data_IF_918376958856
#
_entry.id   IF_918376958856
#
_cell.length_a   1.000
_cell.length_b   1.000
_cell.length_c   1.000
_cell.angle_alpha   90.00
_cell.angle_beta   90.00
_cell.angle_gamma   90.00
#
_symmetry.space_group_name_H-M   'P 1'
#
loop_
_entity.id
_entity.type
_entity.pdbx_description
1 polymer ?
#
# COMPACT_ATOMS: atom_id res chain seq x y z
N UNK A 1 8.72 -0.51 -3.72
CA UNK A 1 9.73 -1.84 -4.17
C UNK A 1 9.85 -2.55 -2.90
N UNK A 2 8.90 -3.95 -2.91
CA UNK A 2 8.72 -5.15 -2.25
C UNK A 2 9.68 -5.26 -1.00
N UNK A 3 10.22 -5.54 0.02
CA UNK A 3 11.10 -5.93 1.05
C UNK A 3 11.28 -7.28 0.55
N UNK A 4 12.86 -7.77 0.37
CA UNK A 4 13.20 -9.01 0.27
C UNK A 4 13.58 -9.20 1.02
N UNK A 5 13.58 -10.26 1.77
CA UNK A 5 14.17 -11.50 2.75
C UNK A 5 15.39 -12.43 1.82
N UNK A 6 16.23 -11.41 1.83
CA UNK A 6 17.37 -13.11 0.74
C UNK A 6 17.64 -14.30 1.53
N UNK A 7 18.00 -13.95 3.20
CA UNK A 7 18.03 -15.25 4.15
C UNK A 7 17.14 -16.01 4.30
N UNK A 8 15.96 -15.27 4.42
CA UNK A 8 14.36 -16.24 4.11
C UNK A 8 14.02 -16.57 2.81
N UNK A 9 14.40 -16.04 1.92
CA UNK A 9 14.02 -16.72 0.52
C UNK A 9 12.32 -15.98 0.65
N UNK A 10 12.07 -14.31 0.87
CA UNK A 10 10.91 -14.00 1.13
C UNK A 10 10.41 -12.86 0.17
N UNK A 11 9.61 -12.19 -0.21
CA UNK A 11 9.38 -11.26 -1.04
C UNK A 11 8.37 -10.67 0.19
N UNK A 12 8.01 -9.66 0.55
CA UNK A 12 7.22 -9.33 1.49
C UNK A 12 6.56 -7.81 0.32
N UNK A 13 5.45 -7.99 0.26
CA UNK A 13 4.24 -6.99 -0.71
C UNK A 13 3.70 -6.01 0.08
N UNK A 14 3.49 -4.53 0.00
CA UNK A 14 2.66 -4.30 0.81
C UNK A 14 1.49 -3.66 -0.05
N UNK A 15 0.09 -3.78 -0.08
CA UNK A 15 -0.93 -3.60 -0.79
C UNK A 15 -1.67 -2.67 0.19
N UNK A 16 -2.38 -1.59 -0.28
CA UNK A 16 -3.10 -0.53 0.58
C UNK A 16 -4.51 -0.28 -0.01
N UNK A 17 -5.43 -0.71 0.55
CA UNK A 17 -6.97 -0.17 0.66
C UNK A 17 -6.83 1.33 0.67
N UNK A 18 -6.93 2.30 -0.57
CA UNK A 18 -7.44 3.55 -0.24
C UNK A 18 -8.63 3.95 -0.37
N UNK A 19 -9.20 5.15 -0.18
CA UNK A 19 -10.76 5.53 -0.80
C UNK A 19 -10.95 6.43 0.67
N UNK A 20 -12.43 7.38 0.03
CA UNK A 20 -13.17 7.47 1.72
C UNK A 20 -13.62 6.85 2.56
N UNK A 21 -13.69 7.59 3.42
CA UNK A 21 -14.68 7.01 4.77
C UNK A 21 -15.85 6.28 4.41
N UNK A 22 -16.14 5.04 5.14
CA UNK A 22 -17.55 4.82 4.61
C UNK A 22 -17.26 4.06 3.19
N UNK A 23 -16.38 3.83 2.30
CA UNK A 23 -16.51 3.57 0.82
C UNK A 23 -16.78 2.03 1.13
N UNK A 24 -16.30 1.14 2.02
CA UNK A 24 -16.73 -0.06 1.98
C UNK A 24 -15.05 -1.14 2.10
N UNK A 25 -13.90 -0.25 2.29
CA UNK A 25 -12.24 -1.24 2.52
C UNK A 25 -12.20 -1.73 3.20
N UNK A 26 -13.19 -1.91 4.81
CA UNK A 26 -12.72 -2.69 6.14
C UNK A 26 -13.78 -3.73 5.71
N UNK A 27 -15.06 -3.91 4.74
CA UNK A 27 -15.92 -4.68 4.39
C UNK A 27 -15.00 -5.43 2.64
N UNK A 28 -14.32 -5.14 2.42
CA UNK A 28 -13.53 -5.62 1.31
C UNK A 28 -12.21 -7.17 1.97
N UNK A 29 -12.01 -6.11 2.80
CA UNK A 29 -10.79 -6.72 3.29
C UNK A 29 -11.37 -7.70 4.42
N UNK A 30 -12.74 -7.67 4.65
CA UNK A 30 -12.92 -9.18 5.96
C UNK A 30 -13.55 -10.21 4.90
N UNK A 31 -14.40 -9.46 3.59
CA UNK A 31 -14.40 -11.33 2.42
C UNK A 31 -13.35 -11.36 2.05
N UNK A 32 -12.36 -10.69 1.84
CA UNK A 32 -11.46 -11.33 1.51
C UNK A 32 -10.78 -12.35 2.26
N UNK A 33 -10.45 -11.77 3.01
CA UNK A 33 -9.72 -12.57 4.87
C UNK A 33 -10.68 -13.98 4.99
N UNK A 34 -12.19 -14.12 4.56
CA UNK A 34 -13.01 -14.88 4.84
C UNK A 34 -13.20 -15.89 3.70
N UNK A 35 -12.62 -15.56 2.41
CA UNK A 35 -12.21 -16.66 1.38
C UNK A 35 -10.98 -17.54 1.52
N UNK A 36 -10.14 -16.51 1.89
CA UNK A 36 -8.58 -17.18 2.10
C UNK A 36 -9.20 -18.60 2.84
N UNK A 37 -8.10 -19.66 2.70
CA UNK A 37 -7.51 -20.88 3.10
C UNK A 37 -7.02 -20.47 4.36
N UNK A 38 -7.41 -21.12 5.64
CA UNK A 38 -6.86 -20.36 6.77
C UNK A 38 -5.28 -20.71 7.24
N UNK A 39 -4.57 -21.55 6.08
CA UNK A 39 -3.49 -22.06 6.36
C UNK A 39 -2.70 -21.01 5.26
N UNK A 40 -3.68 -20.36 4.70
CA UNK A 40 -3.06 -19.27 3.64
C UNK A 40 -2.68 -18.34 3.99
N UNK A 41 -3.28 -17.44 5.01
CA UNK A 41 -3.82 -16.32 5.91
C UNK A 41 -3.02 -16.23 7.62
N UNK A 42 -2.45 -14.97 7.59
CA UNK A 42 -2.22 -14.81 8.78
C UNK A 42 -3.42 -13.99 9.70
N UNK A 43 -3.27 -14.13 10.72
CA UNK A 43 -4.59 -13.20 11.60
C UNK A 43 -4.81 -12.19 11.01
N UNK A 44 -6.14 -11.90 11.19
CA UNK A 44 -6.66 -10.40 11.28
C UNK A 44 -6.31 -9.61 12.30
N UNK A 45 -5.99 -8.47 12.13
CA UNK A 45 -5.75 -7.69 13.02
C UNK A 45 -5.95 -6.18 13.35
N UNK A 46 -6.70 -5.24 14.47
CA UNK A 46 -6.62 -4.02 14.47
C UNK A 46 -6.09 -3.36 15.19
N UNK A 47 -5.31 -2.06 14.95
CA UNK A 47 -4.30 -1.38 15.81
C UNK A 47 -4.75 0.34 15.67
N UNK A 48 -4.49 1.10 16.36
CA UNK A 48 -4.45 2.37 16.67
C UNK A 48 -3.52 3.24 15.34
N UNK A 49 -3.68 3.88 15.08
CA UNK A 49 -2.53 5.03 14.43
C UNK A 49 -2.83 6.07 14.15
N UNK A 50 -2.57 7.24 15.47
CA UNK A 50 -2.98 8.82 15.64
C UNK A 50 -4.20 8.11 16.06
N UNK A 51 -5.39 9.14 15.33
CA UNK A 51 -6.84 8.71 15.51
C UNK A 51 -7.46 8.42 15.14
N UNK A 52 -6.76 7.56 13.93
CA UNK A 52 -7.53 6.58 13.01
C UNK A 52 -7.27 4.72 13.58
N UNK A 53 -8.18 3.86 13.32
CA UNK A 53 -8.32 2.76 13.44
C UNK A 53 -7.67 2.13 12.11
N UNK A 54 -6.57 1.04 12.03
CA UNK A 54 -5.51 0.31 11.08
C UNK A 54 -6.82 -1.08 11.14
N UNK A 55 -6.59 -1.78 9.72
CA UNK A 55 -7.07 -3.16 9.83
C UNK A 55 -6.19 -3.39 8.97
N UNK A 56 -5.35 -4.73 9.58
CA UNK A 56 -4.65 -5.24 8.25
C UNK A 56 -4.15 -7.07 8.39
N UNK A 57 -3.96 -7.45 7.58
CA UNK A 57 -3.70 -9.40 7.37
C UNK A 57 -2.96 -9.40 6.32
N UNK A 58 -1.71 -10.27 6.58
CA UNK A 58 -1.20 -11.00 5.56
C UNK A 58 -1.66 -12.30 4.95
N UNK A 59 -1.32 -12.89 3.92
CA UNK A 59 -1.36 -13.94 3.05
C UNK A 59 -0.43 -14.14 1.99
N UNK A 60 -0.57 -15.48 1.71
CA UNK A 60 0.30 -16.46 0.72
C UNK A 60 -0.43 -16.32 -0.24
N UNK A 61 -0.33 -16.59 -1.76
CA UNK A 61 -0.85 -16.96 -2.81
C UNK A 61 -0.43 -18.62 -2.84
N UNK A 62 -1.53 -19.56 -3.16
CA UNK A 62 -1.42 -21.10 -3.18
C UNK A 62 -0.69 -21.20 -4.57
N UNK A 63 0.04 -22.41 -4.95
CA UNK A 63 0.20 -22.36 -6.29
C UNK A 63 1.68 -22.16 -6.58
N UNK A 64 2.81 -21.77 -5.50
CA UNK A 64 4.18 -22.19 -5.78
C UNK A 64 4.61 -20.69 -5.33
N UNK A 65 4.17 -19.80 -4.21
CA UNK A 65 5.65 -19.19 -3.60
C UNK A 65 6.72 -19.78 -3.91
N UNK A 66 7.69 -19.58 -4.99
CA UNK A 66 9.04 -19.93 -5.32
C UNK A 66 8.64 -19.01 -6.15
N UNK A 67 8.55 -17.75 -6.58
CA UNK A 67 9.55 -16.96 -7.16
C UNK A 67 11.07 -17.32 -7.07
N UNK A 68 11.85 -18.31 -8.06
CA UNK A 68 12.87 -18.47 -7.69
C UNK A 68 13.70 -18.67 -6.71
N UNK A 69 12.99 -19.25 -6.17
CA UNK A 69 12.75 -19.99 -5.24
C UNK A 69 12.50 -18.85 -3.57
N UNK A 70 11.58 -17.94 -4.02
CA UNK A 70 11.38 -17.07 -3.07
C UNK A 70 9.78 -17.15 -3.07
N UNK A 71 9.38 -17.00 -1.29
CA UNK A 71 7.84 -16.88 -0.89
C UNK A 71 7.26 -15.80 -1.33
N UNK A 72 6.67 -15.68 -1.63
CA UNK A 72 5.09 -14.18 -1.53
C UNK A 72 4.33 -13.78 -0.65
N UNK A 73 4.86 -12.92 0.36
CA UNK A 73 3.84 -12.71 1.53
C UNK A 73 3.15 -11.20 0.69
N UNK A 74 1.72 -11.37 0.88
CA UNK A 74 1.01 -9.76 0.56
C UNK A 74 0.68 -9.66 2.51
N UNK A 75 0.67 -7.78 2.39
CA UNK A 75 0.53 -7.52 3.20
C UNK A 75 -0.83 -6.40 3.39
N UNK A 76 -2.25 -6.76 3.08
CA UNK A 76 -3.07 -5.76 3.55
C UNK A 76 -3.19 -5.02 4.24
N UNK A 77 -3.42 -3.89 4.17
CA UNK A 77 -3.62 -2.75 5.15
C UNK A 77 -4.90 -1.87 4.57
N UNK A 78 -5.88 -1.36 5.48
CA UNK A 78 -6.41 -0.04 5.06
C UNK A 78 -6.78 0.88 6.34
N UNK A 79 -6.82 2.15 6.46
CA UNK A 79 -7.50 3.06 7.72
C UNK A 79 -8.91 2.69 7.36
N UNK A 80 -9.35 2.83 8.59
CA UNK A 80 -11.04 3.05 9.02
C UNK A 80 -11.28 4.04 10.22
N UNK A 81 -11.99 4.54 9.76
CA UNK A 81 -12.37 6.01 10.51
C UNK A 81 -13.54 6.77 10.09
N UNK A 82 -14.03 7.84 10.83
CA UNK A 82 -14.95 9.03 9.88
C UNK A 82 -14.52 9.97 9.16
N UNK A 83 -13.45 10.22 9.65
CA UNK A 83 -12.54 10.82 8.71
C UNK A 83 -11.03 10.56 8.57
N UNK A 84 -10.39 9.77 8.09
CA UNK A 84 -8.89 9.32 8.05
C UNK A 84 -7.86 10.44 8.04
N UNK A 85 -7.25 11.12 8.43
CA UNK A 85 -6.22 11.87 8.41
C UNK A 85 -5.15 11.79 7.38
N UNK A 86 -4.88 12.85 6.71
CA UNK A 86 -3.84 12.39 5.77
C UNK A 86 -2.29 12.20 6.11
N UNK A 87 -2.32 12.60 7.45
CA UNK A 87 -0.77 12.12 8.59
C UNK A 87 -0.78 10.38 8.68
N UNK A 88 -1.97 9.80 8.95
CA UNK A 88 -2.18 8.45 9.01
C UNK A 88 -2.40 7.91 7.30
N UNK A 89 -2.73 8.36 6.53
CA UNK A 89 -2.54 7.66 4.84
C UNK A 89 -1.57 7.84 4.59
N UNK A 90 -0.59 9.15 5.04
CA UNK A 90 0.78 9.25 4.70
C UNK A 90 1.45 7.90 5.85
N UNK A 91 1.30 7.51 6.50
CA UNK A 91 1.93 6.27 7.37
C UNK A 91 1.48 5.21 7.03
N UNK A 92 0.62 4.43 6.07
CA UNK A 92 -0.22 3.56 5.74
C UNK A 92 0.34 3.59 4.36
N UNK A 93 0.34 5.00 3.80
CA UNK A 93 1.17 4.38 1.89
C UNK A 93 2.56 4.31 2.27
N UNK A 94 3.26 4.79 3.10
CA UNK A 94 5.14 4.32 3.21
C UNK A 94 5.10 3.08 3.02
N UNK A 95 6.01 2.82 1.59
CA UNK A 95 6.46 1.63 1.23
C UNK A 95 5.27 0.57 0.63
N UNK A 96 4.32 1.45 0.36
CA UNK A 96 3.13 0.60 -0.64
C UNK A 96 3.52 0.04 -1.96
N UNK A 97 3.41 -1.21 -2.62
CA UNK A 97 3.79 -1.79 -3.72
C UNK A 97 2.88 -1.94 -4.39
N UNK A 98 1.38 -1.30 -4.32
CA UNK A 98 0.01 -1.70 -4.38
C UNK A 98 -1.21 -0.53 -3.70
N UNK A 99 -2.15 -0.26 -4.86
CA UNK A 99 -2.66 0.47 -3.79
C UNK A 99 -4.11 0.29 -4.86
N UNK A 100 -5.29 -0.40 -4.19
CA UNK A 100 -6.65 -0.45 -4.77
C UNK A 100 -7.61 0.67 -4.01
N UNK A 101 -7.77 1.43 -4.95
CA UNK A 101 -8.70 3.36 -4.74
C UNK A 101 -9.96 2.46 -4.25
N UNK A 102 -10.76 2.23 -3.37
CA UNK A 102 -12.50 2.01 -3.27
C UNK A 102 -13.30 3.34 -3.63
N UNK A 103 -13.71 3.68 -4.39
CA UNK A 103 -15.01 4.62 -4.58
C UNK A 103 -16.48 4.06 -4.57
N UNK A 104 -16.57 5.42 -3.46
CA UNK A 104 -17.75 5.25 -2.77
C UNK A 104 -18.90 5.41 -4.57
N UNK A 105 -19.85 4.94 -5.07
CA UNK A 105 -20.67 5.11 -6.17
C UNK A 105 -21.92 5.81 -5.62
N UNK A 106 -22.04 6.25 -4.13
CA UNK A 106 -23.25 6.90 -4.09
C UNK A 106 -23.24 8.03 -4.76
N UNK A 107 -24.12 9.09 -4.66
CA UNK A 107 -24.70 10.39 -5.52
C UNK A 107 -24.15 11.35 -4.99
N UNK A 108 -24.23 11.37 -3.30
CA UNK A 108 -23.74 12.44 -2.25
C UNK A 108 -22.16 12.27 -1.81
N UNK A 109 -21.39 10.84 -2.65
CA UNK A 109 -19.92 10.69 -1.92
C UNK A 109 -18.79 10.96 -3.22
N UNK A 110 -19.22 12.13 -4.60
CA UNK A 110 -18.01 11.98 -5.36
C UNK A 110 -17.18 13.03 -4.68
N UNK A 111 -17.54 13.96 -3.97
CA UNK A 111 -16.70 14.87 -3.42
C UNK A 111 -15.79 14.14 -2.57
N UNK A 112 -16.17 13.27 -1.61
CA UNK A 112 -15.25 12.19 -0.79
C UNK A 112 -14.78 11.73 -1.33
N UNK A 113 -15.04 11.19 -2.71
CA UNK A 113 -13.68 9.94 -3.77
C UNK A 113 -13.30 11.24 -3.82
N UNK A 114 -13.44 12.24 -4.79
CA UNK A 114 -11.90 13.08 -5.52
C UNK A 114 -11.35 13.82 -4.30
N UNK A 115 -11.57 13.55 -2.81
CA UNK A 115 -11.03 14.77 -1.50
C UNK A 115 -9.89 13.42 -1.03
N UNK A 116 -10.73 11.89 -1.00
CA UNK A 116 -9.84 10.99 -0.94
C UNK A 116 -8.64 10.48 -1.93
N UNK A 117 -9.11 10.85 -3.39
CA UNK A 117 -8.03 10.56 -4.43
C UNK A 117 -6.94 11.70 -4.41
N UNK A 118 -7.47 12.96 -4.42
CA UNK A 118 -5.88 14.01 -3.82
C UNK A 118 -5.06 13.45 -2.15
N UNK A 119 -5.61 13.37 -1.52
CA UNK A 119 -4.81 12.90 -0.44
C UNK A 119 -4.27 11.54 -0.87
N UNK A 120 -4.04 10.77 -1.33
CA UNK A 120 -3.40 9.82 -1.76
C UNK A 120 -2.56 10.15 -2.71
N UNK A 121 -2.72 11.14 -3.65
CA UNK A 121 -1.73 11.67 -4.70
C UNK A 121 -1.06 12.58 -3.72
N UNK A 122 -1.46 13.23 -2.88
CA UNK A 122 -0.42 14.28 -2.39
C UNK A 122 1.11 13.36 -1.19
N UNK A 123 0.05 12.51 -0.76
CA UNK A 123 0.78 11.30 0.16
C UNK A 123 1.98 10.64 -0.58
N UNK A 124 1.73 10.37 -1.89
CA UNK A 124 2.48 9.81 -2.62
C UNK A 124 3.79 10.64 -3.00
N UNK A 125 3.44 11.99 -3.42
CA UNK A 125 4.13 12.91 -3.82
C UNK A 125 4.86 13.02 -2.88
N UNK A 126 4.00 13.43 -1.29
CA UNK A 126 5.49 13.38 -0.62
C UNK A 126 6.68 11.91 -0.04
N UNK A 127 6.24 11.03 -0.97
CA UNK A 127 7.73 10.15 -1.11
C UNK A 127 8.16 10.09 -2.40
N UNK A 128 8.17 11.03 -3.13
CA UNK A 128 8.50 11.23 -4.82
C UNK A 128 8.14 10.43 -5.61
N UNK A 129 6.68 9.88 -5.45
CA UNK A 129 6.09 9.25 -6.54
C UNK A 129 4.89 9.46 -7.07
N UNK A 130 4.71 9.50 -7.84
CA UNK A 130 3.16 9.79 -8.35
C UNK A 130 2.01 8.16 -8.67
N UNK A 131 0.59 8.42 -8.73
CA UNK A 131 -0.05 7.35 -8.83
C UNK A 131 0.38 6.48 -9.84
N UNK A 132 0.57 7.06 -10.69
CA UNK A 132 0.86 6.03 -12.54
C UNK A 132 2.53 5.33 -12.08
N UNK A 133 3.16 5.76 -11.09
CA UNK A 133 4.06 4.87 -10.66
C UNK A 133 4.47 3.56 -9.55
N UNK A 134 3.02 3.45 -9.29
CA UNK A 134 2.42 2.06 -8.02
C UNK A 134 1.49 1.53 -9.10
N UNK A 135 1.74 0.12 -9.08
CA UNK A 135 0.40 -0.35 -9.55
C UNK A 135 -0.68 0.09 -8.70
N UNK A 136 -1.73 0.31 -9.38
CA UNK A 136 -2.96 0.81 -8.82
C UNK A 136 -4.31 0.12 -9.91
N UNK A 137 -5.32 0.01 -9.47
CA UNK A 137 -6.39 -0.38 -9.16
C UNK A 137 -7.72 0.29 -8.38
N UNK A 138 -8.53 0.83 -9.41
CA UNK A 138 -9.86 1.16 -8.96
C UNK A 138 -11.32 0.23 -9.14
N UNK A 139 -11.80 0.23 -7.65
CA UNK A 139 -13.24 -0.58 -7.51
C UNK A 139 -14.18 0.59 -6.82
N UNK A 140 -15.19 0.21 -8.26
CA UNK A 140 -16.63 1.45 -8.02
C UNK A 140 -17.71 0.70 -6.93
N UNK A 141 -17.47 0.74 -5.95
CA UNK A 141 -17.91 0.20 -5.17
C UNK A 141 -19.45 0.70 -4.36
N UNK A 142 -20.39 -0.59 -3.69
CA UNK A 142 -21.59 0.21 -3.65
C UNK A 142 -23.25 -0.30 -4.80
N UNK A 143 -22.65 -0.80 -6.18
CA UNK A 143 -23.29 -0.56 -7.05
C UNK A 143 -24.86 -1.32 -6.88
N UNK A 144 -24.84 -1.90 -5.77
CA UNK A 144 -26.75 -2.35 -5.52
C UNK A 144 -27.59 -0.87 -5.07
N UNK A 145 -26.66 0.60 -4.95
CA UNK A 145 -27.24 1.57 -4.15
C UNK A 145 -28.10 2.17 -5.48
N UNK A 146 -29.63 2.43 -5.15
CA UNK A 146 -30.30 3.25 -5.70
C UNK A 146 -29.78 4.35 -6.53
N UNK A 147 -29.31 4.90 -5.76
CA UNK A 147 -29.02 6.70 -6.29
C UNK A 147 -27.80 6.16 -6.10
N UNK A 148 -26.92 6.05 -7.26
CA UNK A 148 -25.57 6.23 -7.83
C UNK A 148 -25.15 6.77 -8.62
N UNK A 149 -23.61 7.32 -8.78
CA UNK A 149 -23.26 6.99 -10.32
C UNK A 149 -22.99 5.78 -10.98
N UNK A 150 -22.69 5.80 -12.12
CA UNK A 150 -22.36 4.76 -12.90
C UNK A 150 -20.47 4.37 -12.98
N UNK A 151 -19.94 3.68 -12.79
CA UNK A 151 -18.24 3.60 -12.98
C UNK A 151 -18.28 4.58 -13.62
N UNK A 152 -18.32 4.78 -15.13
CA UNK A 152 -17.48 5.69 -15.75
C UNK A 152 -17.88 7.32 -15.92
N UNK A 153 -18.58 7.65 -14.85
CA UNK A 153 -18.80 8.60 -14.24
C UNK A 153 -17.84 9.24 -13.39
N UNK A 154 -17.52 8.38 -12.52
CA UNK A 154 -16.74 8.29 -11.37
C UNK A 154 -15.61 8.39 -12.19
N UNK A 155 -15.24 7.30 -12.87
CA UNK A 155 -14.09 7.30 -13.53
C UNK A 155 -13.10 8.74 -14.24
N UNK A 156 -14.15 9.10 -14.83
CA UNK A 156 -14.33 10.48 -15.52
C UNK A 156 -13.84 11.89 -14.25
N UNK A 157 -14.27 11.93 -13.53
CA UNK A 157 -14.44 12.94 -12.24
C UNK A 157 -13.35 13.10 -11.89
N UNK A 158 -12.32 11.59 -11.07
CA UNK A 158 -11.45 10.84 -10.68
C UNK A 158 -10.66 11.26 -11.58
N UNK A 159 -10.53 11.51 -13.01
CA UNK A 159 -9.41 11.16 -13.88
C UNK A 159 -8.29 9.94 -14.15
N UNK A 160 -9.16 8.91 -13.80
CA UNK A 160 -8.71 7.66 -13.12
C UNK A 160 -9.20 6.63 -14.31
N UNK A 161 -9.68 6.67 -15.55
CA UNK A 161 -10.11 5.60 -16.60
C UNK A 161 -9.25 5.09 -17.46
N UNK A 162 -7.68 5.56 -17.19
CA UNK A 162 -6.91 4.66 -17.74
C UNK A 162 -6.79 3.23 -16.66
N UNK A 163 -6.99 3.65 -15.52
CA UNK A 163 -6.26 2.03 -14.18
C UNK A 163 -7.61 1.25 -14.35
N UNK A 164 -6.82 0.40 -14.86
CA UNK A 164 -7.62 -1.25 -14.51
C UNK A 164 -9.01 -1.06 -13.26
N UNK A 165 -10.58 -1.01 -13.65
CA UNK A 165 -11.38 -1.05 -12.59
C UNK A 165 -12.09 -1.95 -12.76
N UNK A 166 -13.33 -1.85 -11.66
CA UNK A 166 -14.12 -3.22 -11.42
C UNK A 166 -15.44 -2.33 -10.41
N UNK A 167 -16.55 -2.60 -11.02
CA UNK A 167 -17.78 -2.63 -10.29
C UNK A 167 -17.96 -3.63 -9.40
N UNK A 168 -18.36 -3.11 -8.20
CA UNK A 168 -18.18 -3.95 -6.99
C UNK A 168 -19.42 -3.70 -6.18
N UNK A 169 -19.90 -4.80 -4.85
CA UNK A 169 -20.83 -5.15 -4.53
C UNK A 169 -20.60 -5.59 -3.11
N UNK A 170 -19.55 -5.02 -2.20
CA UNK A 170 -18.71 -5.46 -1.39
C UNK A 170 -19.43 -6.00 -0.20
N UNK A 171 -20.57 -5.53 0.16
CA UNK A 171 -21.39 -6.62 1.23
C UNK A 171 -21.91 -8.09 0.77
N UNK A 172 -21.93 -8.56 -0.99
CA UNK A 172 -22.21 -9.82 -1.35
C UNK A 172 -21.22 -9.79 -2.15
N UNK A 173 -19.70 -9.77 -2.09
CA UNK A 173 -18.57 -10.15 -2.68
C UNK A 173 -18.37 -10.07 -4.24
N UNK A 174 -19.25 -9.38 -4.71
CA UNK A 174 -19.17 -9.40 -6.56
C UNK A 174 -17.70 -7.78 -6.47
N UNK A 175 -17.27 -8.33 -7.20
CA UNK A 175 -15.85 -7.28 -7.67
C UNK A 175 -14.68 -7.14 -6.58
N UNK A 176 -14.87 -8.32 -5.57
CA UNK A 176 -13.97 -7.80 -4.21
C UNK A 176 -12.82 -8.68 -4.77
N UNK A 177 -12.98 -10.08 -5.38
CA UNK A 177 -11.96 -10.88 -5.41
C UNK A 177 -11.52 -10.66 -6.96
N UNK A 178 -11.75 -10.32 -7.66
CA UNK A 178 -11.56 -9.99 -8.88
C UNK A 178 -10.59 -8.73 -8.78
N UNK A 179 -10.94 -7.53 -8.45
CA UNK A 179 -10.16 -6.00 -7.96
C UNK A 179 -8.57 -6.43 -7.52
N UNK A 180 -8.73 -7.37 -6.03
CA UNK A 180 -7.26 -7.78 -5.33
C UNK A 180 -6.76 -8.63 -6.25
N UNK A 181 -7.33 -9.34 -6.63
CA UNK A 181 -6.54 -10.33 -7.84
C UNK A 181 -6.05 -9.65 -9.43
N UNK A 182 -6.13 -8.71 -9.69
CA UNK A 182 -6.01 -7.76 -10.55
C UNK A 182 -4.75 -7.07 -10.44
N UNK A 183 -4.71 -6.10 -8.95
CA UNK A 183 -3.42 -5.63 -8.40
C UNK A 183 -2.69 -6.68 -8.07
N UNK A 184 -2.59 -8.16 -7.58
CA UNK A 184 -1.80 -8.32 -7.10
C UNK A 184 -1.22 -9.22 -8.49
N UNK A 185 -1.50 -9.42 -9.63
CA UNK A 185 -0.59 -9.39 -10.49
C UNK A 185 0.10 -8.28 -11.32
N UNK A 186 -0.84 -7.07 -11.47
CA UNK A 186 0.32 -6.31 -11.36
C UNK A 186 1.29 -5.70 -10.67
N UNK A 187 1.45 -5.90 -9.59
CA UNK A 187 2.58 -5.89 -8.33
C UNK A 187 3.31 -6.86 -8.78
N UNK A 188 3.26 -8.52 -8.96
CA UNK A 188 3.72 -9.34 -9.51
C UNK A 188 4.77 -9.30 -10.78
N UNK A 189 3.67 -8.22 -11.74
CA UNK A 189 4.49 -7.97 -12.91
C UNK A 189 5.55 -7.25 -12.63
N UNK A 190 5.79 -6.17 -11.67
CA UNK A 190 6.78 -5.42 -11.69
C UNK A 190 7.66 -5.79 -10.64
N UNK A 191 7.75 -6.55 -9.97
CA UNK A 191 8.87 -7.76 -9.50
C UNK A 191 9.24 -8.58 -10.24
N UNK A 192 8.95 -9.17 -11.24
CA UNK A 192 9.37 -9.18 -12.64
C UNK A 192 10.37 -8.71 -13.07
N UNK A 193 9.39 -7.38 -13.37
CA UNK A 193 10.29 -6.21 -14.43
C UNK A 193 11.11 -5.96 -13.44
N UNK A 194 11.51 -5.62 -12.45
CA UNK A 194 12.03 -4.99 -11.53
C UNK A 194 13.78 -6.04 -11.85
N UNK A 195 13.99 -7.09 -12.72
CA UNK A 195 14.99 -8.38 -12.18
C UNK A 195 15.52 -8.95 -11.75
N UNK A 196 13.98 -9.36 -11.09
CA UNK A 196 14.37 -10.72 -10.16
C UNK A 196 13.45 -11.55 -11.38
N UNK A 197 13.91 -12.28 -11.83
CA UNK A 197 13.94 -13.51 -12.97
C UNK A 197 12.61 -14.32 -12.77
N UNK A 198 11.44 -14.23 -12.73
CA UNK A 198 10.37 -14.61 -12.20
C UNK A 198 9.97 -15.49 -13.18
N UNK A 199 10.30 -16.83 -13.32
CA UNK A 199 9.66 -17.79 -13.96
C UNK A 199 8.20 -18.40 -13.16
N UNK A 200 6.84 -18.07 -13.57
CA UNK A 200 5.69 -18.84 -12.57
C UNK A 200 4.58 -18.21 -13.53
N UNK A 201 3.42 -19.05 -13.96
CA UNK A 201 2.35 -18.12 -14.49
C UNK A 201 1.34 -17.72 -13.76
N UNK A 202 0.92 -16.22 -13.92
CA UNK A 202 -0.56 -15.86 -13.12
C UNK A 202 -1.58 -16.74 -12.96
N UNK A 203 -1.95 -17.88 -13.53
CA UNK A 203 -2.74 -18.41 -13.62
C UNK A 203 -3.98 -19.11 -12.35
N UNK A 204 -3.07 -19.87 -11.78
CA UNK A 204 -3.73 -20.36 -10.85
C UNK A 204 -3.96 -19.89 -9.61
N UNK A 205 -4.08 -18.68 -9.62
CA UNK A 205 -5.05 -17.36 -8.55
C UNK A 205 -6.14 -17.78 -8.08
N UNK A 206 -7.04 -18.39 -9.76
CA UNK A 206 -8.66 -18.54 -9.46
C UNK A 206 -9.05 -19.50 -8.25
N UNK A 207 -8.29 -20.57 -8.05
CA UNK A 207 -8.26 -21.62 -7.65
C UNK A 207 -8.12 -21.61 -6.00
N UNK A 208 -8.34 -19.83 -5.54
CA UNK A 208 -8.22 -19.45 -4.25
C UNK A 208 -9.26 -19.53 -3.36
N UNK A 209 -10.57 -19.31 -4.14
CA UNK A 209 -11.95 -19.18 -3.62
C UNK A 209 -12.83 -20.61 -3.61
N UNK A 210 -13.10 -20.85 -2.29
CA UNK A 210 -14.13 -22.03 -2.58
C UNK A 210 -15.17 -22.08 -3.61
N UNK A 211 -15.58 -23.27 -4.47
CA UNK A 211 -16.49 -23.20 -5.04
C UNK A 211 -17.56 -22.62 -4.96
N UNK A 212 -18.22 -21.85 -5.80
CA UNK A 212 -19.83 -21.28 -5.23
C UNK A 212 -20.94 -22.53 -5.42
N UNK A 213 -21.10 -22.83 -4.57
CA UNK A 213 -22.33 -23.85 -4.64
C UNK A 213 -23.03 -23.89 -3.18
N UNK A 214 -23.38 -22.49 -2.90
CA UNK A 214 -24.75 -22.41 -1.69
C UNK A 214 -25.03 -21.09 -2.13
N UNK A 215 -26.56 -20.79 -1.89
CA UNK A 215 -27.02 -19.25 -2.41
C UNK A 215 -26.84 -18.83 -0.66
N UNK A 216 -27.24 -17.18 -0.43
CA UNK A 216 -26.14 -16.72 0.91
C UNK A 216 -27.67 -16.35 1.52
N UNK A 217 -28.37 -17.81 2.05
CA UNK A 217 -29.37 -17.27 3.39
C UNK A 217 -28.45 -16.78 4.90
N UNK A 218 -29.57 -15.62 4.99
CA UNK A 218 -28.37 -15.28 6.47
C UNK A 218 -26.88 -14.53 6.59
N UNK A 219 -26.68 -13.44 6.18
CA UNK A 219 -25.48 -12.62 7.00
C UNK A 219 -24.85 -13.76 8.39
N UNK A 220 -24.01 -14.17 9.08
CA UNK A 220 -23.52 -14.38 9.96
C UNK A 220 -23.31 -13.11 10.72
N UNK A 221 -23.53 -12.57 11.70
CA UNK A 221 -23.40 -11.70 13.01
C UNK A 221 -21.66 -11.51 13.26
N UNK A 222 -21.10 -10.39 12.83
CA UNK A 222 -19.72 -10.42 13.53
C UNK A 222 -19.01 -10.63 14.58
N UNK A 223 -18.47 -11.21 14.89
CA UNK A 223 -17.75 -11.87 16.00
C UNK A 223 -17.08 -10.77 16.94
N UNK A 224 -17.66 -10.33 17.94
CA UNK A 224 -16.90 -9.30 18.88
C UNK A 224 -15.63 -10.24 19.20
N UNK A 225 -14.83 -8.84 18.71
CA UNK A 225 -13.05 -9.23 18.80
C UNK A 225 -12.75 -8.16 19.96
N UNK A 226 -12.36 -8.93 20.80
CA UNK A 226 -11.78 -8.65 22.20
C UNK A 226 -10.89 -9.45 22.78
N UNK A 227 -9.50 -9.37 22.44
CA UNK A 227 -8.22 -9.86 22.84
C UNK A 227 -7.13 -9.62 22.15
N UNK A 228 -6.50 -8.81 23.35
CA UNK A 228 -4.71 -8.29 22.49
C UNK A 228 -3.92 -9.59 22.63
N UNK A 229 -3.37 -9.81 21.64
CA UNK A 229 -2.30 -10.71 21.47
C UNK A 229 -1.08 -10.64 20.90
N UNK A 230 -0.32 -11.74 21.48
CA UNK A 230 1.71 -11.10 21.45
C UNK A 230 1.53 -10.80 19.84
N UNK A 231 3.01 -10.37 19.68
CA UNK A 231 3.55 -9.64 18.70
C UNK A 231 4.60 -11.15 18.54
N UNK A 232 4.63 -11.48 16.81
CA UNK A 232 5.67 -12.73 16.57
C UNK A 232 6.55 -11.78 15.75
N UNK A 233 8.37 -11.86 16.31
CA UNK A 233 9.40 -11.06 15.43
C UNK A 233 9.30 -11.31 14.19
N UNK A 234 9.56 -9.90 13.43
CA UNK A 234 9.82 -9.71 12.22
C UNK A 234 8.86 -9.04 11.03
N UNK A 235 7.83 -8.37 11.51
CA UNK A 235 7.09 -7.85 11.51
C UNK A 235 7.53 -6.32 11.27
N UNK A 236 7.50 -5.77 10.42
CA UNK A 236 8.27 -4.12 10.49
C UNK A 236 6.27 -3.14 10.47
N UNK A 237 6.34 -3.44 12.63
CA UNK A 237 5.20 -2.61 12.53
C UNK A 237 5.49 -1.06 12.19
N UNK A 238 4.85 -0.30 12.37
CA UNK A 238 4.52 1.03 11.92
C UNK A 238 5.34 1.97 13.05
N UNK A 239 6.19 2.88 12.75
CA UNK A 239 7.29 3.29 14.30
C UNK A 239 6.09 4.17 15.22
N UNK A 240 5.69 3.56 16.24
CA UNK A 240 5.16 4.18 17.51
C UNK A 240 5.47 5.45 17.44
N UNK A 241 4.39 6.28 17.29
CA UNK A 241 4.39 7.86 17.31
C UNK A 241 4.80 8.24 18.97
N UNK A 242 6.34 8.56 19.74
CA UNK A 242 7.33 9.19 21.30
C UNK A 242 5.84 10.62 20.73
N UNK A 243 4.84 10.50 21.71
CA UNK A 243 4.36 12.02 22.16
C UNK A 243 5.51 13.18 22.39
N UNK A 244 5.82 13.78 21.34
CA UNK A 244 6.54 14.93 21.79
C UNK A 244 5.27 15.91 22.11
N UNK A 245 5.44 16.50 23.01
CA UNK A 245 4.75 17.94 23.38
C UNK A 245 5.32 18.73 22.62
N UNK A 246 4.07 19.26 21.50
CA UNK A 246 4.79 20.41 20.95
C UNK A 246 4.37 21.74 21.25
N UNK A 247 4.74 22.32 22.16
CA UNK A 247 4.93 23.97 22.50
C UNK A 247 4.80 24.57 20.92
N UNK A 248 4.21 25.28 20.85
CA UNK A 248 4.22 26.26 19.22
C UNK A 248 5.19 26.71 19.66
N UNK A 249 6.11 26.79 18.42
CA UNK A 249 7.27 27.72 18.02
C UNK A 249 6.53 29.03 17.07
N UNK A 250 6.22 29.54 17.37
CA UNK A 250 6.33 31.22 16.63
C UNK A 250 7.50 30.98 15.19
N UNK A 251 6.28 31.24 14.37
CA UNK A 251 6.88 31.64 12.70
C UNK A 251 8.32 32.77 12.66
N UNK A 252 9.67 31.80 12.21
CA UNK A 252 10.93 32.70 11.77
C UNK A 252 11.86 31.70 11.03
N UNK A 253 12.20 31.52 9.99
CA UNK A 253 13.68 30.91 9.29
C UNK A 253 13.73 29.73 8.42
N UNK A 254 12.91 29.81 6.99
CA UNK A 254 13.75 28.54 6.77
C UNK A 254 15.21 28.38 6.58
N UNK A 255 15.00 26.74 6.40
CA UNK A 255 16.46 26.48 6.50
C UNK A 255 16.67 25.41 5.34
N UNK A 256 17.50 25.75 4.50
CA UNK A 256 18.03 25.22 3.09
C UNK A 256 18.97 23.87 3.20
N UNK A 257 18.99 22.87 3.36
CA UNK A 257 20.37 22.28 3.49
C UNK A 257 21.76 22.79 2.12
N UNK A 258 22.70 23.15 3.08
CA UNK A 258 23.95 23.68 2.27
C UNK A 258 25.00 22.52 2.54
N UNK A 259 25.08 22.10 1.17
CA UNK A 259 26.41 21.23 0.93
C UNK A 259 27.26 21.98 0.36
N UNK A 260 28.55 21.25 0.99
CA UNK A 260 29.55 21.71 0.71
C UNK A 260 30.68 20.70 0.30
N UNK A 261 32.09 20.83 -0.79
CA UNK A 261 33.05 19.81 -0.53
C UNK A 261 33.92 20.16 0.22
N UNK A 262 34.04 18.70 1.27
CA UNK A 262 34.53 18.69 2.55
C UNK A 262 36.08 18.31 2.26
N UNK A 263 37.07 18.33 0.98
CA UNK A 263 38.17 18.00 1.11
C UNK A 263 38.56 17.80 -0.69
N UNK A 264 39.76 17.46 -1.24
CA UNK A 264 39.84 17.24 -2.31
C UNK A 264 39.55 15.85 -2.94
N UNK A 265 38.77 16.43 -4.35
CA UNK A 265 38.11 15.15 -4.94
C UNK A 265 39.29 13.59 -5.22
N UNK A 266 39.21 12.48 -5.12
CA UNK A 266 40.31 11.68 -5.46
C UNK A 266 39.96 10.50 -6.68
N UNK A 267 40.06 9.98 -7.09
CA UNK A 267 40.19 9.01 -8.29
C UNK A 267 40.98 7.78 -7.58
N UNK A 268 40.26 6.83 -7.25
CA UNK A 268 40.67 5.66 -6.27
C UNK A 268 40.85 4.90 -7.42
N UNK A 269 41.97 4.04 -7.01
CA UNK A 269 42.61 2.52 -8.13
C UNK A 269 41.50 1.85 -8.71
N UNK A 270 40.61 1.71 -8.47
CA UNK A 270 39.45 1.27 -9.00
C UNK A 270 38.33 1.86 -9.98
N UNK A 271 39.15 3.06 -10.17
CA UNK A 271 38.23 4.13 -11.54
C UNK A 271 37.15 4.99 -10.94
N UNK A 272 37.00 5.00 -9.82
CA UNK A 272 35.89 5.56 -8.69
C UNK A 272 36.58 6.95 -8.38
N UNK A 273 35.87 8.01 -8.85
CA UNK A 273 36.05 9.27 -8.77
C UNK A 273 35.26 9.53 -7.08
N UNK A 274 36.42 10.07 -6.01
CA UNK A 274 35.53 9.86 -4.59
C UNK A 274 35.27 11.78 -4.40
N UNK A 275 34.17 12.06 -3.99
CA UNK A 275 34.59 13.22 -3.46
C UNK A 275 33.81 13.65 -2.24
N UNK A 276 34.64 14.23 -0.81
CA UNK A 276 33.79 14.17 0.37
C UNK A 276 33.01 15.51 0.51
N UNK A 277 31.67 14.91 0.80
CA UNK A 277 30.91 16.31 0.62
C UNK A 277 30.81 16.61 2.72
N UNK A 278 30.29 17.80 2.77
CA UNK A 278 29.67 18.05 4.22
C UNK A 278 28.10 18.39 4.11
N UNK A 279 27.10 18.09 4.52
CA UNK A 279 26.12 18.41 4.38
C UNK A 279 25.49 18.88 5.79
N UNK A 280 25.24 20.38 5.53
CA UNK A 280 24.50 20.97 6.93
C UNK A 280 23.26 21.36 6.66
N UNK A 281 22.41 20.68 7.52
CA UNK A 281 21.03 20.96 7.65
C UNK A 281 20.62 20.71 9.26
N UNK A 282 19.94 21.98 9.86
CA UNK A 282 19.02 21.99 10.80
C UNK A 282 20.40 21.87 12.35
N UNK A 283 21.39 22.83 11.84
CA UNK A 283 22.55 22.70 12.97
C UNK A 283 23.39 21.67 13.39
N UNK A 284 23.05 20.32 12.63
CA UNK A 284 23.95 19.16 12.40
C UNK A 284 24.52 19.09 11.09
N UNK A 285 25.65 18.69 11.22
CA UNK A 285 26.71 18.54 9.79
C UNK A 285 26.99 17.46 9.61
N UNK A 286 26.85 16.66 8.75
CA UNK A 286 27.14 15.43 8.28
C UNK A 286 27.84 14.85 6.86
N UNK A 287 28.99 14.23 6.98
CA UNK A 287 29.95 14.25 6.30
C UNK A 287 29.58 12.44 5.21
N UNK A 288 29.16 12.93 4.01
CA UNK A 288 29.25 11.84 2.97
C UNK A 288 30.15 11.58 2.14
N UNK A 289 30.51 10.35 1.60
CA UNK A 289 31.01 10.70 0.23
C UNK A 289 30.74 10.14 -0.74
N UNK A 290 31.00 11.18 -2.10
CA UNK A 290 30.19 10.61 -3.55
C UNK A 290 30.77 9.86 -4.16
N UNK A 291 29.84 8.66 -4.75
CA UNK A 291 31.08 7.86 -5.62
C UNK A 291 30.69 8.27 -6.83
N UNK A 292 31.31 8.41 -7.82
CA UNK A 292 31.27 8.73 -9.00
C UNK A 292 32.04 7.06 -10.59
N UNK A 293 31.37 6.38 -10.69
CA UNK A 293 31.78 5.58 -11.99
C UNK A 293 31.76 6.15 -12.91
N UNK A 294 32.42 6.23 -13.68
CA UNK A 294 32.31 6.47 -15.43
C UNK A 294 32.25 5.01 -16.15
N UNK A 295 31.14 5.23 -16.85
CA UNK A 295 31.44 4.01 -17.98
C UNK A 295 31.17 4.46 -19.30
N UNK A 296 32.05 3.69 -20.03
CA UNK A 296 32.45 4.46 -21.06
C UNK A 296 31.28 3.56 -22.11
N UNK A 297 30.39 4.14 -22.78
CA UNK A 297 29.84 3.82 -23.86
C UNK A 297 30.48 2.32 -24.79
#
# INVERSE_FOLDING_TARGET
MPLINHAKKEINAKLVYAGPASAGKATNLKYVYAKLKENSRGTFKSMKVQNDSMLFFEFMPPGQGSFDGYSIRFHIYTLTGEVSSLASLKMVLKGADGILFVADSGRDRMAANVDSLKGVSECLTAYGKNLSAIPCVIQYNKQDSSERYRPEEIGRVLEVSEYPSYPATATKGVGVIESIFALVKMVLNDIRTAGINLKGQPEELQQMTEPAGQEPGEQPAAPAFGGAAEVRPGVPLPPEPREVSVEEPSAAGGFEPVVEIAGGAGLGDDGVVRVPLSIRSGGKTTKVTLNISLTAD
#
